data_IF_603176373431
#
_entry.id   IF_603176373431
#
_cell.length_a   1.000
_cell.length_b   1.000
_cell.length_c   1.000
_cell.angle_alpha   90.00
_cell.angle_beta   90.00
_cell.angle_gamma   90.00
#
_symmetry.space_group_name_H-M   'P 1'
#
loop_
_entity.id
_entity.type
_entity.pdbx_description
1 polymer ?
#
# COMPACT_ATOMS: atom_id res chain seq x y z
N UNK A 1 1.55 8.87 12.26
CA UNK A 1 2.53 7.55 12.03
C UNK A 1 2.61 7.95 13.48
N UNK A 2 3.23 6.40 14.24
CA UNK A 2 3.89 6.75 15.44
C UNK A 2 5.13 6.07 16.24
N UNK A 3 5.66 6.46 17.29
CA UNK A 3 6.67 6.11 17.76
C UNK A 3 6.08 4.20 18.44
N UNK A 4 6.98 3.26 18.51
CA UNK A 4 6.56 2.41 19.48
C UNK A 4 5.86 2.71 20.96
N UNK A 5 6.28 3.78 21.38
CA UNK A 5 5.75 3.92 22.86
C UNK A 5 5.05 5.10 23.19
N UNK A 6 5.57 5.88 22.28
CA UNK A 6 4.40 7.48 22.48
C UNK A 6 3.71 7.59 21.31
N UNK A 7 3.01 8.71 21.40
CA UNK A 7 2.57 9.40 20.19
C UNK A 7 3.40 10.50 19.68
N UNK A 8 3.85 11.15 18.59
CA UNK A 8 4.53 12.35 18.44
C UNK A 8 3.57 13.70 18.80
N UNK A 9 3.65 14.72 19.43
CA UNK A 9 3.22 16.07 19.61
C UNK A 9 2.38 16.69 18.36
N UNK A 10 2.60 16.16 16.98
CA UNK A 10 1.71 16.33 15.83
C UNK A 10 0.91 15.51 15.50
N UNK A 11 1.11 14.54 16.16
CA UNK A 11 0.44 13.39 15.54
C UNK A 11 -1.21 13.48 16.54
N UNK A 12 -0.48 13.83 18.16
CA UNK A 12 -1.65 14.01 18.91
C UNK A 12 -2.04 15.40 18.62
N UNK A 13 -1.59 16.52 17.97
CA UNK A 13 -2.30 17.66 17.59
C UNK A 13 -3.39 17.28 16.62
N UNK A 14 -3.05 16.49 15.67
CA UNK A 14 -3.46 16.05 14.66
C UNK A 14 -5.14 15.47 14.86
N UNK A 15 -4.80 14.28 16.12
CA UNK A 15 -5.55 13.60 16.55
C UNK A 15 -7.09 14.23 17.39
N UNK A 16 -6.34 15.03 17.83
CA UNK A 16 -7.29 16.15 18.71
C UNK A 16 -8.15 17.10 17.73
N UNK A 17 -7.63 17.70 16.38
CA UNK A 17 -7.94 18.14 15.45
C UNK A 17 -9.36 17.66 14.82
N UNK A 18 -8.71 16.12 14.34
CA UNK A 18 -9.58 15.73 13.57
C UNK A 18 -10.85 15.39 14.44
N UNK A 19 -11.08 15.16 16.19
CA UNK A 19 -12.18 14.84 16.98
C UNK A 19 -12.47 13.02 16.31
N UNK A 20 -11.67 11.94 16.15
CA UNK A 20 -11.99 10.84 15.22
C UNK A 20 -13.31 10.11 16.92
N UNK A 21 -14.02 8.98 16.28
CA UNK A 21 -15.00 8.83 17.47
C UNK A 21 -14.46 7.09 17.50
N UNK A 22 -13.04 6.83 16.64
CA UNK A 22 -12.51 5.72 16.73
C UNK A 22 -10.94 6.08 15.81
N UNK A 23 -10.34 4.80 16.72
CA UNK A 23 -8.87 5.72 16.03
C UNK A 23 -8.64 3.55 16.18
N UNK A 24 -8.01 2.87 14.66
CA UNK A 24 -7.41 1.84 14.25
C UNK A 24 -5.84 1.99 14.60
N UNK A 25 -5.20 1.17 15.61
CA UNK A 25 -3.98 0.61 15.91
C UNK A 25 -3.87 -0.20 14.95
N UNK A 26 -3.00 -0.43 13.80
CA UNK A 26 -2.52 -1.56 12.97
C UNK A 26 -1.15 -2.13 13.37
N UNK A 27 -1.23 -3.15 13.82
CA UNK A 27 0.05 -3.87 14.35
C UNK A 27 -0.27 -4.18 15.80
N UNK A 28 0.65 -5.48 16.26
CA UNK A 28 0.86 -5.81 17.63
C UNK A 28 1.80 -4.94 18.52
N UNK A 29 1.45 -5.46 19.90
CA UNK A 29 1.88 -4.35 21.02
C UNK A 29 3.65 -4.93 21.21
N UNK A 30 4.20 -5.50 20.51
CA UNK A 30 5.87 -5.89 19.80
C UNK A 30 6.09 -4.28 19.46
N UNK A 31 5.22 -3.68 18.27
CA UNK A 31 5.06 -2.65 17.60
C UNK A 31 4.64 -1.14 17.72
N UNK A 32 3.76 -1.72 18.31
CA UNK A 32 3.08 -0.45 18.78
C UNK A 32 2.07 -0.72 20.61
N UNK A 33 2.99 -0.43 21.52
CA UNK A 33 3.30 -0.72 22.96
C UNK A 33 1.43 -0.11 23.20
N UNK A 34 0.84 -0.97 24.38
CA UNK A 34 -0.23 -0.62 24.76
C UNK A 34 -0.47 0.78 25.68
N UNK A 35 0.80 1.56 25.77
CA UNK A 35 1.36 3.10 26.09
C UNK A 35 0.42 3.83 24.95
N UNK A 36 0.33 4.01 24.09
CA UNK A 36 -0.36 4.11 22.93
C UNK A 36 -1.90 4.23 22.78
N UNK A 37 -1.81 2.76 23.22
CA UNK A 37 -3.46 2.58 23.00
C UNK A 37 -3.99 3.40 24.08
N UNK A 38 -3.25 3.27 25.77
CA UNK A 38 -3.77 3.73 26.73
C UNK A 38 -4.06 5.22 26.79
N UNK A 39 -2.85 6.01 25.98
CA UNK A 39 -2.72 7.65 26.22
C UNK A 39 -4.34 7.85 25.15
N UNK A 40 -4.80 7.43 24.06
CA UNK A 40 -5.87 7.12 23.44
C UNK A 40 -7.34 7.14 24.04
N UNK A 41 -6.88 5.84 24.71
CA UNK A 41 -8.22 5.52 25.35
C UNK A 41 -8.24 6.52 26.83
N UNK A 42 -7.67 7.92 27.40
CA UNK A 42 -8.01 8.58 28.37
C UNK A 42 -8.35 9.71 27.78
N UNK A 43 -8.33 10.08 26.31
CA UNK A 43 -8.75 11.11 25.72
C UNK A 43 -10.43 10.92 25.37
N UNK A 44 -10.77 9.50 25.39
CA UNK A 44 -12.55 8.72 25.62
C UNK A 44 -12.64 8.85 24.09
N UNK A 45 -11.32 8.27 23.41
CA UNK A 45 -11.56 7.99 21.60
C UNK A 45 -11.61 6.24 22.26
N UNK A 46 -12.16 5.69 21.24
CA UNK A 46 -12.73 4.47 21.03
C UNK A 46 -11.16 3.90 20.44
N UNK A 47 -10.48 3.00 20.41
CA UNK A 47 -9.30 2.43 20.02
C UNK A 47 -9.73 0.86 19.70
N UNK A 48 -9.33 0.58 18.46
CA UNK A 48 -9.60 -1.05 17.89
C UNK A 48 -8.11 -1.25 17.63
N UNK A 49 -7.70 -2.56 17.79
CA UNK A 49 -6.25 -2.57 17.43
C UNK A 49 -6.38 -4.37 16.16
N UNK A 50 -5.84 -3.79 14.91
CA UNK A 50 -5.73 -5.03 14.19
C UNK A 50 -4.32 -5.72 14.11
N UNK A 51 -4.12 -6.54 14.34
CA UNK A 51 -3.09 -7.39 14.34
C UNK A 51 -3.07 -8.98 14.35
N UNK A 52 -2.18 -9.40 13.55
CA UNK A 52 -1.83 -11.31 14.03
C UNK A 52 -0.53 -11.46 14.23
N UNK A 53 -0.20 -12.66 14.73
CA UNK A 53 1.16 -12.70 15.30
C UNK A 53 2.51 -12.40 14.20
N UNK A 54 2.33 -12.67 12.93
CA UNK A 54 3.02 -11.78 12.22
C UNK A 54 2.47 -10.99 10.96
N UNK A 55 3.15 -10.87 10.41
CA UNK A 55 2.87 -9.69 8.74
C UNK A 55 1.71 -10.24 8.12
N UNK A 56 1.52 -11.61 7.79
CA UNK A 56 0.79 -12.91 6.98
C UNK A 56 -0.47 -12.40 7.94
N UNK A 57 -0.64 -13.23 9.09
CA UNK A 57 -1.74 -12.75 9.68
C UNK A 57 -2.34 -11.61 10.21
N UNK A 58 -1.48 -10.52 10.42
CA UNK A 58 -1.72 -9.23 10.83
C UNK A 58 -2.59 -8.69 9.34
N UNK A 59 -2.71 -8.89 8.08
CA UNK A 59 -3.23 -8.91 6.62
C UNK A 59 -4.40 -9.82 6.54
N UNK A 60 -4.29 -10.76 7.22
CA UNK A 60 -5.48 -11.42 7.21
C UNK A 60 -6.30 -11.12 8.17
N UNK A 61 -5.82 -10.11 9.48
CA UNK A 61 -6.87 -9.48 10.25
C UNK A 61 -7.56 -8.45 9.52
N UNK A 62 -6.76 -7.75 8.65
CA UNK A 62 -7.15 -6.33 8.26
C UNK A 62 -8.39 -6.95 6.90
N UNK A 63 -7.82 -8.32 6.45
CA UNK A 63 -8.79 -8.63 5.27
C UNK A 63 -10.13 -9.24 5.77
N UNK A 64 -9.89 -9.19 7.19
CA UNK A 64 -11.11 -9.44 7.92
C UNK A 64 -12.14 -9.11 8.24
N UNK A 65 -11.21 -7.68 8.51
CA UNK A 65 -12.51 -6.17 9.01
C UNK A 65 -12.71 -5.53 8.26
N UNK A 66 -11.82 -5.81 6.84
CA UNK A 66 -12.59 -5.01 5.81
C UNK A 66 -13.54 -5.69 5.16
N UNK A 67 -13.88 -7.09 5.34
CA UNK A 67 -15.26 -7.93 5.32
C UNK A 67 -15.49 -7.82 3.64
N UNK A 68 -14.67 -7.36 2.99
CA UNK A 68 -14.92 -7.96 1.66
C UNK A 68 -15.77 -8.46 0.88
N UNK A 69 -16.83 -7.99 -0.03
CA UNK A 69 -17.95 -9.00 -0.68
C UNK A 69 -17.57 -9.08 -1.98
N UNK A 70 -16.01 -8.35 -2.43
CA UNK A 70 -15.74 -8.85 -3.70
C UNK A 70 -14.86 -10.26 -3.82
N UNK A 71 -14.73 -11.32 -4.90
CA UNK A 71 -14.16 -12.52 -4.70
C UNK A 71 -12.67 -12.18 -5.42
N UNK A 72 -11.94 -11.03 -5.15
CA UNK A 72 -10.59 -10.79 -5.69
C UNK A 72 -9.73 -10.54 -4.30
N UNK A 73 -8.66 -10.61 -4.54
CA UNK A 73 -7.44 -10.18 -3.75
C UNK A 73 -5.95 -10.12 -4.59
N UNK A 74 -5.44 -8.81 -3.78
CA UNK A 74 -4.06 -9.20 -4.44
C UNK A 74 -2.89 -9.67 -3.53
N UNK A 75 -2.37 -10.34 -4.31
CA UNK A 75 -1.16 -11.11 -3.39
C UNK A 75 0.35 -10.05 -3.50
N UNK A 76 0.73 -10.37 -2.51
CA UNK A 76 2.34 -9.40 -2.27
C UNK A 76 3.12 -10.10 -1.74
N UNK A 77 4.20 -9.45 -1.93
CA UNK A 77 5.30 -10.07 -0.73
C UNK A 77 5.89 -9.82 0.39
N UNK A 78 5.22 -10.56 1.65
CA UNK A 78 5.62 -10.27 3.10
C UNK A 78 6.94 -9.13 2.99
N UNK A 79 8.21 -9.35 2.24
CA UNK A 79 9.09 -9.45 2.71
C UNK A 79 9.78 -7.98 2.26
N UNK A 80 9.22 -6.93 0.92
CA UNK A 80 8.88 -5.50 0.43
C UNK A 80 8.21 -5.27 0.76
N UNK A 81 8.25 -3.67 0.35
CA UNK A 81 6.67 -2.93 -0.10
C UNK A 81 6.03 -2.24 -1.04
N UNK A 82 7.39 -1.96 -2.23
CA UNK A 82 7.33 -1.20 -2.97
C UNK A 82 5.58 -1.63 -3.92
N UNK A 83 5.66 -3.03 -3.99
CA UNK A 83 4.56 -3.39 -4.83
C UNK A 83 3.65 -3.41 -4.19
N UNK A 84 3.23 -3.63 -3.10
CA UNK A 84 2.28 -3.37 -1.77
C UNK A 84 1.74 -1.86 -2.14
N UNK A 85 2.76 -1.14 -2.22
CA UNK A 85 2.57 0.60 -2.06
C UNK A 85 1.39 1.01 -3.18
N UNK A 86 2.47 0.89 -4.49
CA UNK A 86 1.94 0.74 -6.16
C UNK A 86 0.60 0.00 -6.24
N UNK A 87 0.11 -0.60 -5.57
CA UNK A 87 -1.77 -1.09 -5.82
C UNK A 87 -2.63 -0.97 -4.41
N UNK A 88 -1.99 -0.13 -3.46
CA UNK A 88 -2.36 0.59 -2.25
C UNK A 88 -3.58 1.44 -2.39
N UNK A 89 -3.51 1.99 -3.25
CA UNK A 89 -4.63 3.03 -3.61
C UNK A 89 -6.11 2.62 -4.29
N UNK A 90 -5.69 1.80 -5.02
CA UNK A 90 -6.44 1.08 -5.82
C UNK A 90 -7.00 -0.25 -4.61
N UNK A 91 -6.31 -0.82 -4.75
CA UNK A 91 -7.11 -1.89 -3.10
C UNK A 91 -8.19 -1.18 -2.37
N UNK A 92 -7.77 -0.41 -2.27
CA UNK A 92 -8.38 0.73 -0.84
C UNK A 92 -9.29 1.15 -1.77
N UNK A 93 -9.46 2.00 -2.61
CA UNK A 93 -10.49 2.28 -3.72
C UNK A 93 -11.84 1.16 -4.22
N UNK A 94 -11.04 0.12 -4.60
CA UNK A 94 -11.96 -0.93 -4.55
C UNK A 94 -12.51 -1.87 -3.10
N UNK A 95 -11.79 -2.06 -2.19
CA UNK A 95 -12.36 -2.28 -0.78
C UNK A 95 -11.87 -3.71 -1.09
N UNK A 96 -10.79 -3.89 -1.82
CA UNK A 96 -9.97 -5.31 -2.29
C UNK A 96 -9.10 -5.51 -1.32
N UNK A 97 -9.19 -6.63 -0.39
CA UNK A 97 -7.65 -6.97 0.63
C UNK A 97 -6.22 -6.99 -0.18
N UNK A 98 -5.29 -6.56 0.17
CA UNK A 98 -3.64 -7.02 -0.17
C UNK A 98 -3.44 -8.00 1.26
N UNK A 99 -3.25 -9.53 0.49
CA UNK A 99 -2.86 -10.61 1.00
C UNK A 99 -1.69 -10.82 1.18
N UNK A 100 -0.79 -11.45 2.34
CA UNK A 100 1.20 -11.16 2.25
C UNK A 100 1.44 -12.59 1.93
N UNK A 101 2.43 -12.78 1.31
CA UNK A 101 2.82 -14.08 1.11
C UNK A 101 4.23 -14.41 0.83
N UNK A 102 5.14 -15.37 1.35
CA UNK A 102 6.54 -15.18 1.46
C UNK A 102 6.49 -15.77 -0.34
N UNK A 103 8.60 -15.43 -0.30
CA UNK A 103 8.49 -16.06 -1.95
C UNK A 103 8.14 -17.27 -2.87
N UNK A 104 8.10 -18.15 -1.58
CA UNK A 104 8.27 -19.74 -2.50
C UNK A 104 7.59 -20.47 -1.64
N UNK A 105 6.19 -20.08 -0.63
CA UNK A 105 5.35 -20.50 -0.11
C UNK A 105 4.31 -19.56 0.37
N UNK A 106 2.77 -20.04 -0.18
CA UNK A 106 1.48 -18.87 0.27
C UNK A 106 1.24 -19.99 1.89
N UNK A 107 1.25 -18.87 3.03
CA UNK A 107 0.84 -19.45 4.33
C UNK A 107 -0.64 -20.03 4.31
N UNK A 108 -0.37 -20.99 4.95
CA UNK A 108 -1.65 -22.16 5.32
C UNK A 108 -2.34 -21.22 5.66
N UNK A 109 -2.44 -20.20 6.62
CA UNK A 109 -3.58 -19.39 6.99
C UNK A 109 -4.16 -18.48 5.98
N UNK A 110 -3.66 -17.84 5.00
CA UNK A 110 -3.56 -17.36 3.69
C UNK A 110 -4.32 -18.23 2.69
N UNK A 111 -3.86 -19.36 2.31
CA UNK A 111 -4.54 -19.86 1.44
C UNK A 111 -5.69 -20.46 2.00
N UNK A 112 -6.20 -20.80 3.45
CA UNK A 112 -7.50 -21.07 3.84
C UNK A 112 -8.18 -19.84 3.91
N UNK A 113 -7.98 -18.61 4.13
CA UNK A 113 -8.95 -17.69 4.11
C UNK A 113 -9.37 -17.38 2.42
N UNK A 114 -8.35 -17.33 1.57
CA UNK A 114 -8.71 -17.31 -0.05
C UNK A 114 -9.76 -18.04 0.05
N UNK A 115 -9.90 -19.38 0.21
CA UNK A 115 -10.68 -20.54 0.30
C UNK A 115 -12.06 -20.40 0.85
N UNK A 116 -12.42 -19.82 2.55
CA UNK A 116 -13.42 -20.12 3.05
C UNK A 116 -14.40 -18.53 2.27
N UNK A 117 -13.43 -17.28 1.87
CA UNK A 117 -13.86 -16.41 1.78
C UNK A 117 -14.41 -16.29 0.43
N UNK A 118 -14.15 -17.57 -0.56
CA UNK A 118 -14.53 -18.17 -1.94
C UNK A 118 -13.79 -16.55 -3.00
N UNK A 119 -12.37 -16.66 -2.15
CA UNK A 119 -11.81 -16.01 -3.31
C UNK A 119 -11.37 -16.37 -5.27
N UNK A 120 -11.99 -16.13 -5.28
CA UNK A 120 -11.83 -16.40 -7.14
C UNK A 120 -10.97 -16.38 -8.02
N UNK A 121 -10.16 -14.71 -7.93
CA UNK A 121 -9.60 -14.42 -9.05
C UNK A 121 -8.49 -13.68 -7.87
N UNK A 122 -6.81 -14.18 -8.40
CA UNK A 122 -6.19 -13.01 -7.63
C UNK A 122 -5.00 -12.34 -8.40
N UNK A 123 -4.76 -11.23 -8.32
CA UNK A 123 -3.78 -10.36 -8.68
C UNK A 123 -2.18 -10.95 -8.12
N UNK A 124 -1.41 -11.34 -8.27
CA UNK A 124 0.16 -11.77 -7.78
C UNK A 124 0.80 -9.78 -8.37
N UNK A 125 1.00 -9.46 -7.49
CA UNK A 125 1.67 -8.14 -7.53
C UNK A 125 3.36 -8.48 -7.38
N UNK A 126 4.34 -8.12 -8.53
CA UNK A 126 5.37 -8.76 -7.94
C UNK A 126 6.28 -9.84 -9.22
N UNK A 127 7.42 -9.29 -9.72
CA UNK A 127 7.93 -10.69 -10.06
C UNK A 127 8.24 -11.67 -9.92
N UNK A 128 8.77 -12.63 -10.12
CA UNK A 128 9.19 -14.30 -9.89
C UNK A 128 10.32 -13.99 -9.11
N UNK A 129 11.12 -13.36 -8.70
CA UNK A 129 12.46 -12.72 -8.03
C UNK A 129 11.79 -12.87 -6.44
N UNK A 130 10.64 -12.04 -6.36
CA UNK A 130 9.66 -11.90 -4.89
C UNK A 130 9.06 -12.80 -4.45
N UNK A 131 7.84 -13.53 -5.75
CA UNK A 131 6.87 -14.17 -5.55
C UNK A 131 7.00 -15.21 -6.70
N UNK A 132 7.58 -16.79 -5.94
CA UNK A 132 7.46 -17.87 -7.55
C UNK A 132 5.87 -17.92 -7.66
N UNK A 133 6.38 -19.00 -8.75
CA UNK A 133 5.26 -20.02 -9.49
C UNK A 133 4.81 -20.76 -8.45
N UNK A 134 5.86 -20.99 -7.77
CA UNK A 134 5.06 -22.10 -6.78
C UNK A 134 3.66 -21.40 -5.84
N UNK A 135 3.97 -20.48 -5.66
CA UNK A 135 2.92 -19.88 -4.72
C UNK A 135 1.75 -19.41 -6.15
N UNK A 136 2.53 -18.88 -7.01
CA UNK A 136 0.96 -18.21 -7.89
C UNK A 136 0.40 -19.68 -8.81
N UNK A 137 0.77 -20.74 -8.98
CA UNK A 137 -0.01 -22.07 -9.29
C UNK A 137 -1.05 -22.46 -8.22
N UNK A 138 -0.87 -22.10 -6.71
CA UNK A 138 -1.83 -22.45 -5.80
C UNK A 138 -2.90 -21.35 -5.60
N UNK A 139 -2.89 -20.49 -6.22
CA UNK A 139 -3.64 -19.54 -6.17
C UNK A 139 -5.25 -19.14 -7.18
N UNK A 140 -5.97 -19.26 -7.17
CA UNK A 140 -7.15 -19.49 -8.28
C UNK A 140 -7.15 -18.12 -9.00
N UNK A 141 -7.14 -18.67 -10.46
CA UNK A 141 -7.43 -17.81 -11.37
C UNK A 141 -6.26 -16.87 -11.16
N UNK A 142 -5.19 -16.73 -10.94
CA UNK A 142 -4.07 -16.10 -10.42
C UNK A 142 -3.34 -15.40 -11.95
N UNK A 143 -3.06 -14.02 -11.85
CA UNK A 143 -2.38 -12.95 -13.06
C UNK A 143 -1.55 -12.68 -12.58
N UNK A 144 -0.50 -12.71 -12.89
CA UNK A 144 0.77 -11.75 -12.26
C UNK A 144 1.09 -10.54 -13.30
N UNK A 145 0.83 -9.42 -12.44
CA UNK A 145 1.36 -8.01 -12.81
C UNK A 145 2.98 -7.73 -12.07
N UNK A 146 3.79 -7.33 -13.11
CA UNK A 146 5.14 -6.89 -12.27
C UNK A 146 5.74 -6.49 -13.59
N UNK A 147 7.31 -6.08 -13.02
CA UNK A 147 8.41 -5.13 -14.71
C UNK A 147 9.05 -5.52 -13.43
N UNK A 148 10.96 -5.19 -14.38
CA UNK A 148 12.08 -5.74 -14.05
C UNK A 148 12.56 -5.04 -12.56
N UNK A 149 11.99 -4.02 -11.96
CA UNK A 149 11.78 -3.29 -10.94
C UNK A 149 10.73 -2.69 -10.71
N UNK A 150 11.00 -1.79 -9.13
CA UNK A 150 9.68 -1.79 -8.00
C UNK A 150 9.13 -0.08 -9.51
N UNK A 151 9.89 0.54 -10.23
CA UNK A 151 8.88 1.61 -10.77
C UNK A 151 8.67 1.05 -12.21
N UNK A 152 8.92 -0.03 -12.72
CA UNK A 152 8.34 -0.80 -13.88
C UNK A 152 7.31 -1.40 -13.11
N UNK A 153 7.08 -2.52 -11.98
CA UNK A 153 5.82 -2.99 -11.35
C UNK A 153 5.31 -1.51 -11.53
N UNK A 154 5.02 -0.52 -11.02
CA UNK A 154 4.06 0.47 -10.54
C UNK A 154 3.61 0.77 -11.89
N UNK A 155 4.32 1.05 -13.00
CA UNK A 155 3.76 1.03 -14.38
C UNK A 155 3.29 0.41 -15.05
N UNK A 156 3.49 -1.01 -14.63
CA UNK A 156 2.69 -2.39 -15.40
C UNK A 156 0.98 -2.51 -14.31
N UNK A 157 1.19 -1.99 -13.41
CA UNK A 157 0.10 -1.92 -12.56
C UNK A 157 -0.72 -0.62 -12.68
N UNK A 158 0.12 0.65 -13.13
CA UNK A 158 -0.84 1.68 -13.44
C UNK A 158 -1.84 1.77 -15.46
N UNK A 159 -0.86 0.83 -16.12
CA UNK A 159 -1.71 0.57 -17.15
C UNK A 159 -2.53 -0.71 -16.92
N UNK A 160 -2.54 -1.62 -16.20
CA UNK A 160 -3.58 -2.30 -15.86
C UNK A 160 -4.98 -2.09 -15.22
N UNK A 161 -4.42 -1.45 -14.70
CA UNK A 161 -5.97 -0.54 -13.78
C UNK A 161 -6.64 0.57 -13.90
N UNK A 162 -7.71 0.70 -13.63
CA UNK A 162 -8.32 1.75 -14.51
C UNK A 162 -8.23 3.00 -13.40
N UNK A 163 -6.78 3.87 -13.36
CA UNK A 163 -7.03 5.04 -12.47
C UNK A 163 -7.38 6.32 -12.69
N UNK A 164 -7.89 6.87 -12.79
CA UNK A 164 -8.35 8.69 -12.36
C UNK A 164 -7.51 9.39 -12.38
N UNK A 165 -6.49 9.75 -13.33
CA UNK A 165 -5.28 11.22 -13.46
C UNK A 165 -6.08 12.25 -13.14
N UNK A 166 -6.78 12.52 -12.25
CA UNK A 166 -7.40 14.41 -11.69
C UNK A 166 -6.24 14.91 -10.87
N UNK A 167 -6.35 13.67 -9.64
CA UNK A 167 -4.50 13.78 -9.05
C UNK A 167 -3.68 13.21 -8.95
N UNK A 168 -2.81 13.21 -9.25
CA UNK A 168 -1.86 12.05 -9.32
C UNK A 168 -0.57 12.48 -8.52
N UNK A 169 -0.26 11.68 -7.97
CA UNK A 169 0.68 11.13 -6.74
C UNK A 169 1.72 10.98 -6.96
N UNK A 170 3.05 11.86 -6.65
CA UNK A 170 4.32 11.22 -6.49
C UNK A 170 5.05 11.03 -5.29
N UNK A 171 5.81 9.67 -5.40
CA UNK A 171 6.60 9.68 -4.15
C UNK A 171 7.62 8.71 -4.06
N UNK A 172 8.68 9.09 -3.32
CA UNK A 172 9.65 8.17 -3.29
C UNK A 172 9.90 6.55 -3.83
N UNK A 173 10.00 6.08 -4.39
CA UNK A 173 10.26 4.52 -4.49
C UNK A 173 10.99 3.71 -3.33
N UNK A 174 12.11 4.49 -2.79
CA UNK A 174 13.29 4.33 -1.94
C UNK A 174 12.70 4.04 -0.07
N UNK A 175 11.25 4.78 -0.34
CA UNK A 175 10.76 4.78 1.08
C UNK A 175 8.90 4.53 1.34
N UNK A 176 8.78 4.19 2.36
CA UNK A 176 7.28 3.78 2.53
C UNK A 176 6.37 5.13 2.87
N UNK A 177 6.86 5.66 3.97
CA UNK A 177 6.35 6.95 4.73
C UNK A 177 5.08 7.65 3.94
N UNK A 178 5.86 8.35 3.01
CA UNK A 178 5.04 9.32 2.03
C UNK A 178 3.67 8.62 1.42
N UNK A 179 4.27 7.57 0.49
CA UNK A 179 3.46 6.31 -0.02
C UNK A 179 2.14 5.83 0.31
N UNK A 180 2.73 5.05 1.53
CA UNK A 180 1.61 4.56 2.60
C UNK A 180 0.61 5.79 2.93
N UNK A 181 0.87 7.01 3.75
CA UNK A 181 0.12 8.07 4.47
C UNK A 181 -0.87 8.42 3.04
N UNK A 182 -0.02 9.12 1.91
CA UNK A 182 -0.88 8.98 0.91
C UNK A 182 -1.65 8.76 0.25
N UNK A 183 -1.27 6.74 0.27
CA UNK A 183 -2.57 5.89 -0.57
C UNK A 183 -3.60 5.87 0.08
N UNK A 184 -3.98 6.78 1.19
CA UNK A 184 -5.23 7.02 1.95
C UNK A 184 -6.26 7.67 1.21
N UNK A 185 -5.47 8.71 1.20
CA UNK A 185 -5.84 10.15 0.21
C UNK A 185 -6.40 9.77 -0.73
N UNK A 186 -5.08 9.32 -2.04
CA UNK A 186 -5.37 8.70 -3.38
C UNK A 186 -6.11 7.75 -3.51
N UNK A 187 -6.91 6.63 -2.41
CA UNK A 187 -7.52 5.65 -2.72
C UNK A 187 -9.05 6.30 -2.53
N UNK A 188 -9.35 7.48 -1.37
CA UNK A 188 -10.35 7.75 -1.99
C UNK A 188 -11.28 7.90 -3.66
N UNK A 189 -10.34 8.41 -4.37
CA UNK A 189 -10.80 9.07 -5.66
C UNK A 189 -10.11 8.06 -6.57
N UNK A 190 -9.96 6.70 -6.59
CA UNK A 190 -8.98 6.11 -7.26
C UNK A 190 -7.66 6.48 -8.00
N UNK A 191 -7.24 7.27 -7.56
CA UNK A 191 -6.09 8.06 -8.15
C UNK A 191 -4.87 7.28 -8.06
N UNK A 192 -3.45 7.31 -9.08
CA UNK A 192 -2.46 6.84 -8.80
C UNK A 192 -1.47 7.35 -7.96
N UNK A 193 -0.73 6.24 -7.55
CA UNK A 193 0.16 7.15 -6.78
C UNK A 193 1.80 6.28 -7.70
N UNK A 194 2.20 6.91 -8.38
CA UNK A 194 3.89 7.08 -9.33
C UNK A 194 4.90 6.89 -8.16
N UNK A 195 5.27 5.98 -8.29
CA UNK A 195 6.67 5.75 -7.43
C UNK A 195 7.75 6.37 -8.35
N UNK A 196 8.76 7.11 -7.54
CA UNK A 196 9.90 7.45 -8.52
C UNK A 196 10.91 7.47 -7.82
N UNK A 197 12.24 8.16 -8.28
CA UNK A 197 13.00 8.12 -7.69
C UNK A 197 14.61 8.21 -9.00
N UNK A 198 15.49 8.79 -8.36
CA UNK A 198 16.42 9.56 -9.33
C UNK A 198 17.28 8.08 -10.34
N UNK A 199 17.09 7.33 -9.23
CA UNK A 199 17.81 5.91 -9.80
C UNK A 199 17.17 5.34 -10.70
N UNK A 200 15.88 5.89 -11.15
CA UNK A 200 14.47 4.56 -12.11
C UNK A 200 15.15 4.77 -13.28
N UNK A 201 15.11 3.92 -14.57
CA UNK A 201 15.29 3.93 -15.70
C UNK A 201 14.71 5.58 -16.46
N UNK A 202 15.40 5.51 -17.59
CA UNK A 202 14.95 6.94 -18.15
C UNK A 202 13.62 6.58 -19.41
N UNK A 203 13.58 5.42 -19.84
CA UNK A 203 12.34 4.89 -20.32
C UNK A 203 11.35 5.29 -19.72
N UNK A 204 10.80 4.75 -18.35
CA UNK A 204 10.17 4.84 -17.19
C UNK A 204 10.12 6.36 -17.21
N UNK A 205 10.94 7.00 -16.93
CA UNK A 205 11.10 8.49 -16.78
C UNK A 205 10.40 9.88 -17.75
N UNK A 206 10.40 8.92 -19.16
CA UNK A 206 9.78 9.57 -20.00
C UNK A 206 8.88 8.85 -20.12
N UNK A 207 7.84 7.82 -20.07
CA UNK A 207 6.72 7.35 -20.21
C UNK A 207 6.40 8.38 -19.03
N UNK A 208 6.65 8.52 -18.14
CA UNK A 208 6.03 9.29 -16.79
C UNK A 208 5.37 11.30 -18.11
N UNK A 209 6.62 11.80 -18.45
CA UNK A 209 6.38 12.38 -19.15
C UNK A 209 5.96 12.97 -20.29
N UNK A 210 5.84 11.61 -21.01
CA UNK A 210 4.79 11.90 -22.08
C UNK A 210 2.84 11.85 -21.95
N UNK A 211 2.90 11.17 -20.53
CA UNK A 211 1.60 10.87 -20.23
C UNK A 211 1.49 11.96 -18.95
N UNK A 212 1.96 13.06 -19.13
CA UNK A 212 2.16 14.17 -18.04
C UNK A 212 0.60 15.11 -18.52
N UNK A 213 0.26 15.45 -19.46
CA UNK A 213 -0.61 16.31 -20.15
C UNK A 213 -2.36 15.42 -19.69
N UNK A 214 -2.41 14.07 -19.04
CA UNK A 214 -3.32 13.46 -18.57
C UNK A 214 -3.40 13.67 -16.82
N UNK A 215 -2.20 14.03 -16.63
CA UNK A 215 -2.41 14.55 -15.13
C UNK A 215 -2.71 16.07 -14.23
N UNK A 216 -3.90 15.86 -14.56
CA UNK A 216 -4.48 17.36 -14.11
C UNK A 216 -3.98 18.23 -13.20
N UNK A 217 -3.42 17.67 -11.84
CA UNK A 217 -2.85 17.78 -10.43
C UNK A 217 -1.79 16.94 -10.53
N UNK A 218 -0.53 17.55 -9.97
CA UNK A 218 0.32 16.69 -9.83
C UNK A 218 0.64 16.93 -8.34
N UNK A 219 0.72 16.32 -7.60
CA UNK A 219 1.19 16.41 -6.16
C UNK A 219 2.46 15.82 -5.57
N UNK A 220 3.00 15.77 -4.61
CA UNK A 220 4.13 15.29 -4.31
C UNK A 220 3.67 14.99 -2.84
N UNK A 221 4.33 13.95 -2.52
CA UNK A 221 4.37 12.95 -1.15
C UNK A 221 5.93 12.98 -0.30
N UNK A 222 5.80 13.57 0.58
CA UNK A 222 7.29 13.88 0.87
C UNK A 222 8.68 15.36 0.83
N UNK A 223 9.41 15.37 1.19
CA UNK A 223 10.04 16.29 1.03
C UNK A 223 10.94 16.42 -0.14
N UNK A 224 11.69 17.80 -0.19
CA UNK A 224 12.79 17.59 -1.71
C UNK A 224 13.98 16.66 -1.48
N UNK A 225 14.01 15.90 -0.13
CA UNK A 225 14.74 15.00 0.27
C UNK A 225 14.43 13.29 -0.23
N UNK A 226 13.63 13.69 -0.63
CA UNK A 226 12.98 11.97 -0.68
C UNK A 226 12.35 12.18 -2.14
N UNK A 227 11.70 13.49 -2.81
CA UNK A 227 11.78 13.64 -4.20
C UNK A 227 12.37 15.07 -4.63
N UNK A 228 13.53 14.98 -5.23
CA UNK A 228 14.37 16.69 -5.46
C UNK A 228 13.08 16.94 -6.51
N UNK A 229 13.59 18.60 -6.97
CA UNK A 229 13.08 19.47 -7.91
C UNK A 229 13.55 19.03 -9.05
N UNK A 230 15.03 18.62 -8.98
CA UNK A 230 15.53 17.90 -10.05
C UNK A 230 15.03 16.50 -10.58
N UNK A 231 14.74 15.72 -10.00
CA UNK A 231 13.83 14.24 -10.44
C UNK A 231 12.51 14.93 -10.92
N UNK A 232 12.03 15.73 -9.93
CA UNK A 232 10.62 16.68 -10.88
C UNK A 232 10.59 17.04 -12.38
N UNK A 233 11.79 17.98 -12.25
CA UNK A 233 11.93 18.32 -14.05
C UNK A 233 12.24 17.33 -14.74
N UNK A 234 12.63 15.99 -14.82
CA UNK A 234 13.18 15.09 -15.41
C UNK A 234 11.89 14.63 -15.89
N UNK A 235 10.78 14.21 -14.70
CA UNK A 235 9.79 13.50 -14.74
C UNK A 235 8.30 14.46 -15.85
N UNK A 236 8.64 15.91 -15.54
CA UNK A 236 7.51 16.42 -15.84
C UNK A 236 7.94 17.52 -16.27
N UNK A 237 8.61 18.10 -17.54
CA UNK A 237 9.12 18.87 -18.06
C UNK A 237 9.94 17.96 -19.00
#
# INVERSE_FOLDING_TARGET
MTSKNALPPEVQNEITSLNPKEVFIVGGAGVISDNVKNVLQSQGIKVTRISGNDRYETSLEIAKYLNSSKSEAFIVTGNDYPDALSIASYAGNKQTPILLTDKNQLPTSVKNYISNKGITKTYVIGGIGVISDNVLSTLPNAERIAGNNRYETNMEILARFPFFYGNTYFATGLAFADALSGAALAGTLNNPIILVDSSMPDDIAGAIRDNRDMMKMKRILGGTGAVPDSLINRILK
#
